data_IF_379599131107
#
_entry.id   IF_379599131107
#
_cell.length_a   1.000
_cell.length_b   1.000
_cell.length_c   1.000
_cell.angle_alpha   90.00
_cell.angle_beta   90.00
_cell.angle_gamma   90.00
#
_symmetry.space_group_name_H-M   'P 1'
#
loop_
_entity.id
_entity.type
_entity.pdbx_description
1 polymer ?
#
# COMPACT_ATOMS: atom_id res chain seq x y z
N UNK A 1 -20.85 11.39 19.42
CA UNK A 1 -21.14 12.17 18.46
C UNK A 1 -19.97 11.42 17.75
N UNK A 2 -20.03 10.00 16.78
CA UNK A 2 -19.25 9.17 16.41
C UNK A 2 -18.10 9.98 15.65
N UNK A 3 -18.91 10.92 14.82
CA UNK A 3 -17.78 11.98 13.91
C UNK A 3 -16.44 12.75 14.10
N UNK A 4 -16.77 13.47 15.84
CA UNK A 4 -15.98 13.36 16.02
C UNK A 4 -14.59 12.63 16.68
N UNK A 5 -14.50 11.75 17.30
CA UNK A 5 -13.62 10.19 17.12
C UNK A 5 -13.14 9.65 16.01
N UNK A 6 -13.79 9.44 14.89
CA UNK A 6 -13.19 9.03 13.67
C UNK A 6 -12.09 10.47 12.73
N UNK A 7 -12.51 11.79 13.56
CA UNK A 7 -11.97 12.62 12.50
C UNK A 7 -10.01 12.72 13.39
N UNK A 8 -10.24 12.20 14.24
CA UNK A 8 -8.56 12.15 15.62
C UNK A 8 -8.15 10.58 14.99
N UNK A 9 -8.94 9.80 13.98
CA UNK A 9 -7.66 8.26 14.20
C UNK A 9 -6.71 8.79 12.65
N UNK A 10 -5.64 8.04 13.31
CA UNK A 10 -4.70 8.26 11.85
C UNK A 10 -4.53 6.68 11.52
N UNK A 11 -4.91 5.74 10.54
CA UNK A 11 -4.98 4.92 9.66
C UNK A 11 -3.67 4.53 9.02
N UNK A 12 -3.16 3.23 9.25
CA UNK A 12 -1.85 3.35 8.82
C UNK A 12 -1.77 1.71 8.83
N UNK A 13 -0.87 0.99 7.43
CA UNK A 13 -1.10 0.05 6.53
C UNK A 13 0.34 0.09 5.75
N UNK A 14 0.77 -1.17 5.47
CA UNK A 14 1.28 -1.66 4.87
C UNK A 14 0.92 -2.13 3.23
N UNK A 15 0.85 -1.66 2.41
CA UNK A 15 0.45 -2.08 0.96
C UNK A 15 2.01 -2.73 0.14
N UNK A 16 1.28 -3.02 -0.74
CA UNK A 16 2.33 -4.01 -2.03
C UNK A 16 1.92 -3.66 -2.90
N UNK A 17 2.74 -2.64 -3.72
CA UNK A 17 2.34 -2.27 -5.22
C UNK A 17 2.92 -3.28 -6.26
N UNK A 18 2.81 -3.84 -7.16
CA UNK A 18 3.55 -4.64 -7.93
C UNK A 18 3.34 -4.38 -9.15
N UNK A 19 4.29 -3.85 -10.21
CA UNK A 19 5.10 -3.50 -10.88
C UNK A 19 4.19 -4.36 -12.06
N UNK A 20 3.96 -5.74 -12.08
CA UNK A 20 3.13 -6.49 -12.91
C UNK A 20 2.07 -7.05 -12.49
N UNK A 21 0.84 -7.03 -13.37
CA UNK A 21 -0.01 -7.65 -12.64
C UNK A 21 -0.16 -8.88 -12.12
N UNK A 22 -1.20 -8.92 -11.41
CA UNK A 22 -0.72 -10.60 -10.27
C UNK A 22 -1.96 -11.58 -11.75
N UNK A 23 -2.58 -11.13 -12.03
CA UNK A 23 -3.84 -12.11 -12.83
C UNK A 23 -2.68 -12.09 -14.04
N UNK A 24 -1.95 -11.60 -14.69
CA UNK A 24 -1.11 -11.16 -15.86
C UNK A 24 -2.58 -11.15 -16.91
N UNK A 25 -3.87 -10.61 -17.16
CA UNK A 25 -4.58 -10.56 -18.16
C UNK A 25 -5.06 -9.03 -18.52
N UNK A 26 -4.30 -8.71 -19.24
CA UNK A 26 -4.52 -7.69 -20.36
C UNK A 26 -6.16 -8.02 -21.09
N UNK A 27 -6.82 -6.55 -20.59
CA UNK A 27 -8.34 -6.69 -20.74
C UNK A 27 -7.90 -6.02 -22.44
N UNK A 28 -9.00 -7.07 -23.47
CA UNK A 28 -8.88 -6.51 -25.35
C UNK A 28 -9.99 -6.38 -25.24
N UNK A 29 -10.64 -5.72 -26.68
CA UNK A 29 -11.54 -5.54 -26.84
C UNK A 29 -11.19 -6.51 -28.43
N UNK A 30 -12.22 -7.53 -28.52
CA UNK A 30 -11.96 -7.96 -30.10
C UNK A 30 -13.33 -9.10 -30.05
N UNK A 31 -14.04 -9.62 -31.63
CA UNK A 31 -14.53 -10.25 -32.15
C UNK A 31 -14.57 -11.32 -31.86
N UNK A 32 -16.29 -11.68 -31.69
CA UNK A 32 -16.44 -13.71 -31.10
C UNK A 32 -15.16 -14.31 -31.92
N UNK A 33 -15.20 -15.40 -31.82
CA UNK A 33 -13.79 -16.31 -31.95
C UNK A 33 -12.39 -16.48 -32.25
N UNK A 34 -12.17 -15.10 -31.81
CA UNK A 34 -10.51 -14.75 -31.81
C UNK A 34 -9.99 -15.34 -30.92
N UNK A 35 -10.20 -15.52 -29.91
CA UNK A 35 -9.65 -15.84 -28.38
C UNK A 35 -8.34 -16.29 -28.56
N UNK A 36 -7.81 -17.36 -29.91
CA UNK A 36 -6.83 -18.21 -29.65
C UNK A 36 -6.10 -17.15 -31.22
N UNK A 37 -6.13 -16.56 -31.27
CA UNK A 37 -5.61 -16.16 -32.92
C UNK A 37 -3.82 -15.23 -31.99
N UNK A 38 -3.35 -15.77 -32.93
CA UNK A 38 -1.60 -14.89 -32.25
C UNK A 38 -1.41 -13.59 -32.03
N UNK A 39 -2.31 -12.77 -32.69
CA UNK A 39 -2.17 -11.39 -31.68
C UNK A 39 -3.06 -10.98 -31.08
N UNK A 40 -4.06 -12.06 -30.33
CA UNK A 40 -4.39 -11.96 -29.22
C UNK A 40 -4.48 -12.78 -28.11
N UNK A 41 -3.34 -13.27 -27.74
CA UNK A 41 -2.64 -14.18 -26.58
C UNK A 41 -1.37 -13.69 -26.58
N UNK A 42 -0.77 -13.27 -25.31
CA UNK A 42 0.51 -12.78 -25.23
C UNK A 42 0.90 -13.51 -24.27
N UNK A 43 2.42 -14.58 -23.97
CA UNK A 43 3.16 -15.33 -23.30
C UNK A 43 3.32 -14.29 -21.68
N UNK A 44 2.66 -15.23 -20.97
CA UNK A 44 2.79 -14.57 -19.15
C UNK A 44 4.42 -14.63 -18.89
N UNK A 45 4.89 -14.24 -18.34
CA UNK A 45 5.67 -14.47 -17.30
C UNK A 45 5.51 -15.34 -16.03
N UNK A 46 5.64 -16.52 -15.43
CA UNK A 46 5.96 -17.05 -14.51
C UNK A 46 6.16 -16.88 -12.84
N UNK A 47 7.24 -16.16 -13.29
CA UNK A 47 8.40 -15.45 -12.11
C UNK A 47 7.68 -14.88 -11.49
N UNK A 48 8.81 -14.85 -10.27
CA UNK A 48 8.37 -13.76 -9.26
C UNK A 48 8.10 -12.34 -9.66
N UNK A 49 6.58 -11.44 -9.74
CA UNK A 49 6.45 -10.20 -10.13
C UNK A 49 7.10 -9.04 -9.03
N UNK A 50 8.23 -8.27 -9.55
CA UNK A 50 8.87 -6.96 -8.73
C UNK A 50 7.77 -6.31 -8.20
N UNK A 51 7.79 -6.00 -7.31
CA UNK A 51 6.83 -4.85 -6.41
C UNK A 51 7.46 -4.27 -5.49
N UNK A 52 6.86 -3.47 -4.72
CA UNK A 52 7.43 -2.17 -3.86
C UNK A 52 6.28 -2.32 -3.08
N UNK A 53 6.94 -2.45 -1.18
CA UNK A 53 6.48 -1.86 -0.30
C UNK A 53 6.26 -0.92 0.07
N UNK A 54 5.50 -0.45 0.36
CA UNK A 54 5.04 1.22 0.93
C UNK A 54 4.24 0.78 2.34
N UNK A 55 4.60 1.74 3.19
CA UNK A 55 4.18 2.02 4.51
C UNK A 55 3.37 3.56 4.16
N UNK A 56 2.68 3.52 4.94
CA UNK A 56 1.52 5.11 5.15
C UNK A 56 0.23 5.12 5.71
N UNK A 57 0.16 6.67 6.02
CA UNK A 57 -0.80 6.94 7.34
C UNK A 57 -1.62 7.68 6.41
N UNK A 58 -3.41 7.76 6.47
CA UNK A 58 -3.87 8.58 6.49
C UNK A 58 -5.23 8.97 7.65
N UNK A 59 -5.30 10.40 8.13
CA UNK A 59 -6.31 10.73 8.79
C UNK A 59 -7.55 11.56 8.19
N UNK A 60 -8.50 12.42 8.79
CA UNK A 60 -9.18 12.96 8.52
C UNK A 60 -8.75 14.42 7.84
N UNK A 61 -7.83 14.83 8.44
CA UNK A 61 -7.19 16.36 8.48
C UNK A 61 -5.67 16.08 7.74
N UNK A 62 -5.07 14.79 7.25
CA UNK A 62 -4.33 14.73 7.12
C UNK A 62 -3.03 13.42 6.75
N UNK A 63 -2.49 13.01 6.01
CA UNK A 63 -1.63 12.86 5.49
C UNK A 63 -0.21 12.20 5.87
N UNK A 64 0.28 11.36 6.11
CA UNK A 64 1.71 10.80 6.69
C UNK A 64 2.57 10.52 5.22
N UNK A 65 3.69 11.00 5.11
CA UNK A 65 4.79 10.40 4.14
C UNK A 65 4.55 9.10 4.08
N UNK A 66 4.79 8.68 2.46
CA UNK A 66 5.07 6.94 2.23
C UNK A 66 6.14 6.95 2.62
N UNK A 67 6.60 5.72 3.08
CA UNK A 67 8.07 5.58 3.42
C UNK A 67 7.88 3.68 2.61
N UNK A 68 8.75 4.20 1.40
CA UNK A 68 9.52 2.85 1.05
C UNK A 68 9.83 1.45 1.71
N UNK A 69 9.66 0.16 1.86
CA UNK A 69 10.44 -0.65 2.81
C UNK A 69 11.05 -1.23 1.63
N UNK A 70 12.48 -1.46 2.12
CA UNK A 70 13.39 -2.31 1.49
C UNK A 70 13.59 -4.11 1.85
N UNK A 71 12.40 -4.50 1.48
CA UNK A 71 12.51 -6.41 1.96
C UNK A 71 11.33 -6.23 3.08
N UNK A 72 11.28 -6.92 3.59
CA UNK A 72 10.66 -7.63 4.86
C UNK A 72 10.30 -6.33 5.97
N UNK A 73 9.39 -5.74 6.35
CA UNK A 73 9.28 -4.94 7.67
C UNK A 73 8.89 -5.85 8.71
N UNK A 74 10.57 -5.73 9.67
CA UNK A 74 10.02 -6.60 10.95
C UNK A 74 10.49 -5.39 11.75
N UNK A 75 10.14 -6.12 13.41
CA UNK A 75 9.72 -5.12 14.51
C UNK A 75 11.25 -3.85 14.44
N UNK A 76 12.62 -4.12 14.13
CA UNK A 76 13.52 -2.94 14.15
C UNK A 76 13.33 -2.19 13.22
N UNK A 77 13.16 -2.40 11.87
CA UNK A 77 13.27 -1.76 10.97
C UNK A 77 11.89 -0.85 11.15
N UNK A 78 10.73 -1.41 11.91
CA UNK A 78 9.65 -0.89 11.60
C UNK A 78 9.60 1.11 12.61
N UNK A 79 10.80 0.63 13.86
CA UNK A 79 11.03 1.38 14.28
C UNK A 79 11.93 2.54 14.01
N UNK A 80 12.74 2.08 13.61
CA UNK A 80 14.04 2.92 12.77
C UNK A 80 13.77 3.38 11.56
N UNK A 81 12.82 3.14 10.42
CA UNK A 81 12.57 3.68 9.73
C UNK A 81 11.17 4.00 9.24
N UNK A 82 10.27 3.86 10.07
CA UNK A 82 8.56 4.09 10.24
C UNK A 82 8.43 5.00 11.70
N UNK A 83 8.37 4.50 12.68
CA UNK A 83 7.83 5.54 13.75
C UNK A 83 8.86 6.24 14.36
N UNK A 84 9.74 6.16 14.61
CA UNK A 84 10.97 7.41 15.27
C UNK A 84 11.03 8.29 14.36
N UNK A 85 11.26 8.23 12.84
CA UNK A 85 11.24 9.22 12.16
C UNK A 85 10.20 9.78 11.17
N UNK A 86 9.30 9.02 11.17
CA UNK A 86 7.55 9.48 10.14
C UNK A 86 6.57 9.48 11.43
N UNK A 87 6.38 8.61 12.04
CA UNK A 87 4.82 8.54 12.74
C UNK A 87 5.22 9.55 14.27
N UNK A 88 6.36 9.77 14.97
CA UNK A 88 6.38 10.35 16.24
C UNK A 88 6.27 11.88 16.09
N UNK A 89 6.36 12.55 15.32
CA UNK A 89 7.19 14.14 14.69
C UNK A 89 5.79 14.48 14.07
N UNK A 90 5.32 13.53 13.61
CA UNK A 90 3.37 13.28 12.99
C UNK A 90 2.49 13.85 14.17
N UNK A 91 2.51 12.99 15.03
CA UNK A 91 1.60 13.05 15.81
C UNK A 91 1.96 13.67 17.33
N UNK A 92 3.22 14.16 17.29
CA UNK A 92 3.57 15.13 18.26
C UNK A 92 2.84 16.14 17.80
N UNK A 93 2.53 16.29 16.40
CA UNK A 93 2.01 17.71 16.07
C UNK A 93 0.07 17.72 15.72
N UNK A 94 -0.20 16.79 16.28
CA UNK A 94 -1.50 16.48 16.71
C UNK A 94 -2.32 16.16 17.72
N UNK A 95 -2.50 16.81 18.73
CA UNK A 95 -3.14 16.96 20.03
C UNK A 95 -3.54 15.51 20.18
N UNK A 96 -4.70 15.52 20.02
CA UNK A 96 -5.59 14.25 19.88
C UNK A 96 -5.70 12.95 19.20
N UNK A 97 -4.60 12.70 18.42
CA UNK A 97 -4.60 11.92 17.67
C UNK A 97 -4.42 10.14 18.14
N UNK A 98 -5.00 9.35 18.10
CA UNK A 98 -5.46 8.15 17.65
C UNK A 98 -4.66 7.26 16.91
N UNK A 99 -3.81 6.72 17.27
CA UNK A 99 -2.70 5.91 15.79
C UNK A 99 -3.59 4.37 15.74
N UNK A 100 -3.31 4.62 14.70
CA UNK A 100 -4.28 2.71 14.75
C UNK A 100 -3.08 2.26 13.39
N UNK A 101 -3.14 0.93 13.94
CA UNK A 101 -2.36 0.18 13.13
C UNK A 101 -3.18 -1.35 13.11
N UNK A 102 -2.61 -2.14 12.51
CA UNK A 102 -3.08 -3.63 12.23
C UNK A 102 -1.97 -4.51 13.64
N UNK A 103 -2.46 -5.94 13.82
CA UNK A 103 -1.83 -6.67 14.84
C UNK A 103 -0.91 -7.76 14.12
N UNK A 104 0.10 -7.05 13.27
CA UNK A 104 0.37 -8.08 12.66
C UNK A 104 2.08 -8.41 13.02
#
# INVERSE_FOLDING_TARGET
MWVVEWNEVVFTDESRICLQYHDGRIRVWRPSGERMLNSCVMHHHTGPASSIILWGGVGYHCHITLVRIAGTLNNQPYISEVLEPVVLPYLQGLATAIFQQNNA
#
